data_IF_123417204053
#
_entry.id   IF_123417204053
#
_cell.length_a   1.000
_cell.length_b   1.000
_cell.length_c   1.000
_cell.angle_alpha   90.00
_cell.angle_beta   90.00
_cell.angle_gamma   90.00
#
_symmetry.space_group_name_H-M   'P 1'
#
loop_
_entity.id
_entity.type
_entity.pdbx_description
1 polymer ?
#
# COMPACT_ATOMS: atom_id res chain seq x y z
N UNK A 1 -53.39 55.07 77.52
CA UNK A 1 -52.32 55.69 77.05
C UNK A 1 -51.79 56.65 78.05
N UNK A 2 -50.48 56.67 78.43
CA UNK A 2 -50.00 56.95 79.37
C UNK A 2 -49.13 58.64 78.55
N UNK A 3 -49.22 59.71 78.79
CA UNK A 3 -48.47 60.71 78.54
C UNK A 3 -47.36 60.85 79.00
N UNK A 4 -46.17 59.85 78.39
CA UNK A 4 -44.43 60.16 79.12
C UNK A 4 -44.01 61.13 78.09
N UNK A 5 -43.26 62.08 78.27
CA UNK A 5 -42.25 63.11 77.94
C UNK A 5 -41.29 62.77 77.72
N UNK A 6 -40.64 61.58 78.46
CA UNK A 6 -38.96 61.27 77.94
C UNK A 6 -38.87 60.25 76.96
N UNK A 7 -39.60 59.83 76.66
CA UNK A 7 -39.93 58.77 75.69
C UNK A 7 -41.19 59.18 74.72
N UNK A 8 -41.24 59.48 73.55
CA UNK A 8 -41.86 59.48 72.81
C UNK A 8 -42.25 59.00 71.24
N UNK A 9 -43.39 58.10 72.05
CA UNK A 9 -43.62 57.07 71.02
C UNK A 9 -44.12 57.01 69.62
N UNK A 10 -44.79 58.39 69.45
CA UNK A 10 -45.34 58.59 67.84
C UNK A 10 -43.58 58.88 67.43
N UNK A 11 -42.92 59.82 67.77
CA UNK A 11 -41.84 60.36 67.07
C UNK A 11 -40.62 58.83 66.82
N UNK A 12 -40.99 57.82 67.46
CA UNK A 12 -40.36 56.71 67.85
C UNK A 12 -40.77 55.72 66.68
N UNK A 13 -41.94 55.99 66.03
CA UNK A 13 -42.89 54.76 65.06
C UNK A 13 -42.70 55.74 64.08
N UNK A 14 -42.65 57.27 64.03
CA UNK A 14 -42.39 58.02 62.84
C UNK A 14 -41.39 57.80 62.38
N UNK A 15 -39.95 57.60 63.48
CA UNK A 15 -38.46 57.04 63.04
C UNK A 15 -38.46 56.15 62.13
N UNK A 16 -38.79 54.90 63.08
CA UNK A 16 -38.72 53.02 62.37
C UNK A 16 -39.39 53.37 61.00
N UNK A 17 -40.80 53.85 60.47
CA UNK A 17 -41.16 53.94 59.07
C UNK A 17 -40.57 54.59 58.07
N UNK A 18 -39.49 55.81 58.75
CA UNK A 18 -38.80 56.16 57.58
C UNK A 18 -38.22 55.91 56.99
N UNK A 19 -37.39 54.99 58.55
CA UNK A 19 -35.98 53.94 57.97
C UNK A 19 -36.24 52.72 57.16
N UNK A 20 -37.32 52.56 57.10
CA UNK A 20 -38.33 51.56 56.60
C UNK A 20 -38.27 52.18 54.79
N UNK A 21 -38.82 53.13 54.46
CA UNK A 21 -39.11 54.00 53.29
C UNK A 21 -37.97 54.03 52.76
N UNK A 22 -37.04 54.61 53.18
CA UNK A 22 -35.44 54.60 53.09
C UNK A 22 -34.69 53.47 52.57
N UNK A 23 -35.00 52.34 53.48
CA UNK A 23 -33.88 51.19 52.97
C UNK A 23 -35.19 50.49 51.58
N UNK A 24 -36.60 50.99 51.48
CA UNK A 24 -37.21 50.76 50.34
C UNK A 24 -36.68 51.63 48.77
N UNK A 25 -36.52 52.88 49.41
CA UNK A 25 -36.07 53.94 48.26
C UNK A 25 -34.44 53.49 47.74
N UNK A 26 -33.78 52.96 48.59
CA UNK A 26 -32.12 52.27 47.86
C UNK A 26 -31.97 51.19 47.47
N UNK A 27 -33.07 50.45 47.40
CA UNK A 27 -33.21 49.03 47.03
C UNK A 27 -33.99 49.53 45.43
N UNK A 28 -34.47 50.41 45.73
CA UNK A 28 -35.39 50.57 44.36
C UNK A 28 -34.29 51.65 43.18
N UNK A 29 -33.40 52.47 44.04
CA UNK A 29 -32.27 53.40 43.10
C UNK A 29 -30.95 52.13 42.59
N UNK A 30 -31.08 51.23 43.88
CA UNK A 30 -30.09 50.04 43.45
C UNK A 30 -30.67 49.71 41.71
N UNK A 31 -32.01 49.24 42.02
CA UNK A 31 -32.42 48.16 40.69
C UNK A 31 -32.50 49.10 39.72
N UNK A 32 -32.65 50.28 40.07
CA UNK A 32 -32.80 51.53 38.34
C UNK A 32 -31.16 51.42 38.15
N UNK A 33 -30.63 51.17 38.84
CA UNK A 33 -28.97 51.72 38.29
C UNK A 33 -28.41 50.63 37.91
N UNK A 34 -28.94 49.31 38.17
CA UNK A 34 -28.50 48.06 37.34
C UNK A 34 -29.55 48.21 36.51
N UNK A 35 -30.42 48.00 36.44
CA UNK A 35 -31.60 47.69 35.55
C UNK A 35 -31.72 46.16 35.49
N UNK A 36 -31.27 45.49 36.80
CA UNK A 36 -31.61 44.63 37.10
C UNK A 36 -32.91 44.07 38.41
N UNK A 37 -33.66 43.43 38.04
CA UNK A 37 -34.93 43.45 39.33
C UNK A 37 -34.06 42.24 40.35
N UNK A 38 -33.52 41.73 40.14
CA UNK A 38 -32.81 40.74 41.37
C UNK A 38 -31.33 41.10 41.31
N UNK A 39 -30.48 41.89 42.70
CA UNK A 39 -29.38 42.29 42.67
C UNK A 39 -28.75 41.51 43.81
N UNK A 40 -29.32 40.55 44.01
CA UNK A 40 -28.52 39.94 45.27
C UNK A 40 -29.54 39.07 45.81
N UNK A 41 -29.03 37.96 46.50
CA UNK A 41 -29.70 36.64 47.26
C UNK A 41 -30.65 36.59 48.35
N UNK A 42 -30.82 38.32 48.71
CA UNK A 42 -31.02 38.68 49.88
C UNK A 42 -32.74 39.41 49.19
N UNK A 43 -32.76 39.25 47.46
CA UNK A 43 -33.85 40.03 47.00
C UNK A 43 -34.63 38.72 46.75
N UNK A 44 -33.99 38.23 46.05
CA UNK A 44 -34.81 36.29 45.33
C UNK A 44 -33.71 35.41 45.12
N UNK A 45 -33.82 34.32 46.21
CA UNK A 45 -31.85 33.73 46.68
C UNK A 45 -32.49 32.48 45.34
N UNK A 46 -33.81 32.04 44.78
CA UNK A 46 -34.53 30.88 44.04
C UNK A 46 -34.22 31.46 42.83
N UNK A 47 -34.43 33.06 42.36
CA UNK A 47 -34.12 33.56 41.37
C UNK A 47 -32.74 33.90 40.87
N UNK A 48 -32.34 34.05 41.97
CA UNK A 48 -30.49 35.00 41.55
C UNK A 48 -30.14 32.83 41.78
N UNK A 49 -30.43 31.63 41.67
CA UNK A 49 -29.85 30.34 41.82
C UNK A 49 -30.56 30.14 40.32
N UNK A 50 -31.25 30.68 39.60
CA UNK A 50 -31.66 30.41 38.36
C UNK A 50 -30.85 31.45 37.21
N UNK A 51 -30.49 32.59 37.68
CA UNK A 51 -29.90 33.08 36.95
C UNK A 51 -28.61 32.78 36.41
N UNK A 52 -28.19 32.63 37.58
CA UNK A 52 -26.54 31.93 37.67
C UNK A 52 -26.36 31.17 36.90
N UNK A 53 -27.36 29.63 36.71
CA UNK A 53 -27.53 28.66 36.08
C UNK A 53 -27.36 29.35 34.42
N UNK A 54 -28.46 30.15 33.99
CA UNK A 54 -28.65 30.55 33.06
C UNK A 54 -27.61 31.40 32.43
N UNK A 55 -26.92 31.97 33.30
CA UNK A 55 -25.45 32.86 32.79
C UNK A 55 -24.33 31.98 32.41
N UNK A 56 -24.10 30.75 33.41
CA UNK A 56 -23.22 30.02 33.24
C UNK A 56 -23.59 28.89 31.53
N UNK A 57 -24.74 28.63 31.59
CA UNK A 57 -24.89 28.19 30.71
C UNK A 57 -25.17 29.13 29.03
N UNK A 58 -25.43 30.19 29.44
CA UNK A 58 -24.88 30.87 28.20
C UNK A 58 -23.47 31.14 27.90
N UNK A 59 -22.84 31.70 29.15
CA UNK A 59 -21.18 31.54 29.11
C UNK A 59 -20.42 30.59 28.19
N UNK A 60 -21.74 29.33 28.61
CA UNK A 60 -20.88 27.57 28.08
C UNK A 60 -21.46 27.39 26.49
N UNK A 61 -22.23 28.19 25.93
CA UNK A 61 -22.89 28.28 24.62
C UNK A 61 -22.03 29.20 23.66
N UNK A 62 -21.87 30.26 24.38
CA UNK A 62 -20.84 31.59 23.66
C UNK A 62 -19.27 30.64 22.85
N UNK A 63 -18.89 29.76 24.09
CA UNK A 63 -17.53 28.99 23.80
C UNK A 63 -17.76 28.40 23.15
N UNK A 64 -18.78 27.39 23.05
CA UNK A 64 -19.58 26.56 22.31
C UNK A 64 -19.26 26.59 20.97
N UNK A 65 -19.83 27.88 20.64
CA UNK A 65 -19.82 28.56 18.96
C UNK A 65 -18.08 28.78 18.60
N UNK A 66 -17.59 29.16 19.39
CA UNK A 66 -16.47 29.41 19.17
C UNK A 66 -15.25 28.05 19.25
N UNK A 67 -15.61 27.27 19.53
CA UNK A 67 -15.20 25.71 19.62
C UNK A 67 -15.66 25.34 18.39
N UNK A 68 -17.10 25.50 17.75
CA UNK A 68 -17.77 24.95 16.49
C UNK A 68 -17.15 25.67 14.89
N UNK A 69 -17.13 27.27 15.35
CA UNK A 69 -16.09 28.03 14.51
C UNK A 69 -15.12 26.94 14.25
N UNK A 70 -14.20 27.14 14.99
CA UNK A 70 -12.69 26.58 14.85
C UNK A 70 -12.74 24.83 14.38
N UNK A 71 -13.50 24.21 14.47
CA UNK A 71 -13.92 22.70 14.45
C UNK A 71 -14.11 23.24 12.68
N UNK A 72 -15.36 24.05 12.02
CA UNK A 72 -15.23 24.63 10.70
C UNK A 72 -13.98 24.80 10.33
N UNK A 73 -13.13 26.40 10.72
CA UNK A 73 -12.01 26.34 9.96
C UNK A 73 -10.90 25.13 9.93
N UNK A 74 -11.12 23.72 10.63
CA UNK A 74 -10.27 23.08 10.46
C UNK A 74 -10.41 22.06 9.20
N UNK A 75 -11.61 21.78 9.52
CA UNK A 75 -12.27 20.85 7.87
C UNK A 75 -11.99 21.94 6.85
N UNK A 76 -12.65 23.39 6.91
CA UNK A 76 -12.05 23.53 5.32
C UNK A 76 -10.67 23.84 5.24
N UNK A 77 -9.89 24.01 5.89
CA UNK A 77 -8.35 23.84 5.62
C UNK A 77 -8.18 21.90 5.58
N UNK A 78 -8.39 21.02 5.74
CA UNK A 78 -8.54 19.57 5.44
C UNK A 78 -9.39 19.85 3.58
N UNK A 79 -10.57 20.02 3.83
CA UNK A 79 -11.03 19.70 2.25
C UNK A 79 -10.76 21.00 1.17
N UNK A 80 -10.10 22.20 1.00
CA UNK A 80 -9.33 23.12 0.57
C UNK A 80 -7.92 22.00 0.25
N UNK A 81 -7.60 21.18 1.06
CA UNK A 81 -6.35 20.23 0.83
C UNK A 81 -6.85 19.15 -0.11
N UNK A 82 -8.09 18.95 0.35
CA UNK A 82 -8.24 17.50 -0.04
C UNK A 82 -8.82 17.42 -1.64
N UNK A 83 -9.04 18.68 -2.26
CA UNK A 83 -9.26 19.08 -3.75
C UNK A 83 -8.36 18.65 -4.33
N UNK A 84 -6.89 19.51 -3.89
CA UNK A 84 -5.59 18.94 -4.25
C UNK A 84 -5.43 17.31 -4.68
N UNK A 85 -5.77 16.65 -3.47
CA UNK A 85 -5.34 15.64 -3.10
C UNK A 85 -5.78 15.21 -4.83
N UNK A 86 -7.90 14.89 -4.75
CA UNK A 86 -8.74 14.70 -5.63
C UNK A 86 -8.11 15.20 -7.15
N UNK A 87 -7.42 16.43 -7.34
CA UNK A 87 -6.68 17.10 -8.62
C UNK A 87 -5.45 16.21 -8.83
N UNK A 88 -4.39 15.86 -7.93
CA UNK A 88 -3.51 15.12 -8.05
C UNK A 88 -3.71 13.83 -8.81
N UNK A 89 -4.43 13.52 -8.43
CA UNK A 89 -5.35 11.64 -8.18
C UNK A 89 -5.72 11.60 -9.49
N UNK A 90 -6.25 12.60 -10.29
CA UNK A 90 -6.98 13.02 -11.35
C UNK A 90 -5.90 12.88 -12.29
N UNK A 91 -4.59 13.74 -11.89
CA UNK A 91 -3.91 13.60 -12.96
C UNK A 91 -2.86 12.28 -12.92
N UNK A 92 -2.77 11.76 -12.08
CA UNK A 92 -2.20 10.59 -12.06
C UNK A 92 -2.73 9.44 -12.88
N UNK A 93 -3.66 9.30 -12.70
CA UNK A 93 -5.19 9.02 -13.45
C UNK A 93 -5.14 8.92 -15.00
N UNK A 94 -4.92 10.15 -15.68
CA UNK A 94 -4.28 10.65 -16.79
C UNK A 94 -3.39 10.10 -17.61
N UNK A 95 -2.49 10.17 -17.02
CA UNK A 95 -0.55 9.50 -17.50
C UNK A 95 -0.83 8.30 -17.17
N UNK A 96 -1.26 7.48 -16.49
CA UNK A 96 -1.51 6.35 -15.95
C UNK A 96 -2.30 5.94 -17.39
N UNK A 97 -3.23 6.33 -17.66
CA UNK A 97 -4.13 5.97 -19.15
C UNK A 97 -3.68 6.44 -20.46
N UNK A 98 -2.67 7.58 -20.57
CA UNK A 98 -2.04 7.63 -21.23
C UNK A 98 -0.36 6.77 -21.16
N UNK A 99 0.07 6.39 -20.66
CA UNK A 99 0.85 5.42 -20.66
C UNK A 99 0.89 4.15 -21.12
N UNK A 100 -0.59 3.51 -20.52
CA UNK A 100 -1.29 2.58 -21.00
C UNK A 100 -1.35 1.93 -22.82
N UNK A 101 -1.39 3.29 -23.65
CA UNK A 101 -1.21 2.98 -24.76
C UNK A 101 0.25 2.78 -25.76
N UNK A 102 0.26 1.80 -26.62
CA UNK A 102 1.05 1.05 -27.02
C UNK A 102 2.09 1.83 -28.20
N UNK A 103 1.62 3.37 -28.60
CA UNK A 103 2.11 3.90 -28.93
C UNK A 103 3.22 4.60 -28.74
N UNK A 104 3.35 4.41 -27.27
CA UNK A 104 4.15 5.33 -26.64
C UNK A 104 5.74 4.51 -26.72
N UNK A 105 7.07 5.04 -26.79
CA UNK A 105 7.88 4.12 -26.38
C UNK A 105 8.40 3.97 -24.85
N UNK A 106 9.31 3.27 -24.89
CA UNK A 106 9.81 2.99 -23.36
C UNK A 106 10.13 4.21 -22.81
N UNK A 107 11.63 5.03 -23.16
CA UNK A 107 11.41 6.45 -23.11
C UNK A 107 10.41 7.12 -22.65
N UNK A 108 9.45 6.87 -23.22
CA UNK A 108 8.41 7.86 -22.76
C UNK A 108 7.47 7.65 -21.29
N UNK A 109 7.24 5.89 -21.57
CA UNK A 109 6.82 5.65 -20.15
C UNK A 109 7.60 5.89 -19.00
N UNK A 110 8.77 5.92 -19.54
CA UNK A 110 9.63 5.90 -18.37
C UNK A 110 9.77 7.71 -17.42
N UNK A 111 9.29 8.64 -18.61
CA UNK A 111 9.24 9.70 -18.00
C UNK A 111 7.64 9.96 -17.36
N UNK A 112 6.97 9.47 -18.07
CA UNK A 112 5.39 9.57 -17.55
C UNK A 112 5.76 9.04 -15.89
N UNK A 113 6.31 8.08 -15.67
CA UNK A 113 6.62 7.12 -14.37
C UNK A 113 7.14 8.13 -13.52
N UNK A 114 7.99 8.62 -13.82
CA UNK A 114 8.59 10.17 -13.01
C UNK A 114 8.08 11.04 -12.48
N UNK A 115 6.87 11.75 -13.40
CA UNK A 115 5.64 12.57 -12.74
C UNK A 115 5.07 12.25 -11.79
N UNK A 116 4.74 10.46 -12.21
CA UNK A 116 3.52 10.09 -11.22
C UNK A 116 4.51 9.69 -10.03
N UNK A 117 5.88 9.18 -9.81
CA UNK A 117 6.61 9.46 -8.97
C UNK A 117 6.14 10.50 -8.35
N UNK A 118 6.86 11.77 -8.77
CA UNK A 118 6.39 13.36 -8.17
C UNK A 118 4.97 13.32 -7.88
N UNK A 119 3.91 13.03 -8.39
CA UNK A 119 2.11 13.27 -7.74
C UNK A 119 2.58 12.45 -6.79
N UNK A 120 3.12 11.59 -6.53
CA UNK A 120 3.14 10.37 -5.08
C UNK A 120 4.29 11.11 -4.25
N UNK A 121 4.95 11.78 -4.22
CA UNK A 121 5.42 12.77 -3.26
C UNK A 121 4.86 13.86 -2.52
N UNK A 122 4.35 14.12 -3.69
CA UNK A 122 3.48 15.69 -3.25
C UNK A 122 2.35 15.19 -2.29
N UNK A 123 1.92 13.95 -2.48
CA UNK A 123 0.43 13.39 -1.68
C UNK A 123 1.33 13.01 -0.42
N UNK A 124 2.22 12.61 -0.39
CA UNK A 124 2.60 12.18 0.99
C UNK A 124 3.60 13.64 1.57
N UNK A 125 3.62 14.93 0.74
CA UNK A 125 4.06 15.53 1.71
C UNK A 125 3.10 16.71 1.93
N UNK A 126 1.34 16.74 1.28
CA UNK A 126 0.77 16.86 1.80
C UNK A 126 -0.13 16.31 2.85
N UNK A 127 -0.18 15.36 3.11
CA UNK A 127 -0.23 14.36 4.11
C UNK A 127 0.33 14.95 5.22
N UNK A 128 1.46 14.99 5.14
CA UNK A 128 2.40 15.18 6.35
C UNK A 128 2.81 17.00 6.50
N UNK A 129 2.36 17.82 5.79
CA UNK A 129 2.41 19.06 5.66
C UNK A 129 1.31 19.99 6.17
N UNK A 130 -0.31 19.24 5.58
CA UNK A 130 -1.34 20.12 6.20
C UNK A 130 -1.69 19.79 7.57
N UNK A 131 -1.74 20.88 8.42
CA UNK A 131 -1.88 21.04 9.66
C UNK A 131 -2.98 22.20 10.04
N UNK A 132 -3.63 22.32 10.78
CA UNK A 132 -4.46 23.43 11.77
C UNK A 132 -4.22 23.21 13.53
N UNK A 133 -3.53 24.69 13.72
CA UNK A 133 -3.12 24.52 15.17
C UNK A 133 -2.28 23.34 16.16
N UNK A 134 -1.22 23.54 14.64
CA UNK A 134 -0.02 22.13 15.07
C UNK A 134 -0.74 20.92 15.13
N UNK A 135 -1.83 20.40 14.73
CA UNK A 135 -2.32 19.19 14.75
C UNK A 135 -2.39 18.96 13.17
N UNK A 136 -1.70 17.65 12.45
CA UNK A 136 -1.98 17.33 11.19
C UNK A 136 -3.10 16.59 11.03
N UNK A 137 -3.86 16.65 9.97
CA UNK A 137 -5.18 16.50 9.76
C UNK A 137 -5.14 15.65 8.81
N UNK A 138 -4.30 14.86 7.70
CA UNK A 138 -4.40 14.25 6.70
C UNK A 138 -3.33 13.00 6.70
N UNK A 139 -2.85 12.59 8.01
CA UNK A 139 -2.01 11.68 8.22
C UNK A 139 -2.12 10.44 8.86
N UNK A 140 -3.73 10.83 8.83
CA UNK A 140 -4.10 9.80 9.90
C UNK A 140 -4.59 10.04 11.28
N UNK A 141 -3.83 10.27 11.94
CA UNK A 141 -3.63 10.90 13.18
C UNK A 141 -4.87 11.89 13.71
N UNK A 142 -5.62 12.39 13.27
CA UNK A 142 -6.63 13.11 12.87
C UNK A 142 -7.96 11.88 13.66
N UNK A 143 -7.93 11.08 14.24
CA UNK A 143 -9.02 10.40 14.24
C UNK A 143 -9.96 10.75 15.77
N UNK A 144 -10.83 10.87 15.99
CA UNK A 144 -11.99 10.83 17.17
C UNK A 144 -11.83 11.91 17.78
N UNK A 145 -11.87 13.45 17.09
CA UNK A 145 -11.13 14.38 16.91
C UNK A 145 -12.66 14.90 17.87
N UNK A 146 -12.72 15.37 19.30
CA UNK A 146 -14.14 15.89 19.82
C UNK A 146 -14.25 17.43 20.09
N UNK A 147 -15.25 17.86 19.52
CA UNK A 147 -15.84 19.83 19.50
C UNK A 147 -16.54 19.57 20.12
N UNK A 148 -16.17 20.59 21.35
CA UNK A 148 -17.52 20.70 22.56
C UNK A 148 -18.49 21.64 21.84
N UNK A 149 -19.73 21.12 21.46
CA UNK A 149 -20.61 22.46 20.84
C UNK A 149 -21.87 22.49 21.70
N UNK A 150 -21.64 22.15 23.13
CA UNK A 150 -22.77 22.67 24.05
C UNK A 150 -22.43 23.18 25.24
N UNK A 151 -23.53 23.16 26.12
CA UNK A 151 -22.94 23.48 27.97
C UNK A 151 -22.93 23.18 28.73
N UNK A 152 -23.23 21.48 28.63
CA UNK A 152 -22.97 20.26 29.13
C UNK A 152 -21.91 19.71 29.02
N UNK A 153 -21.48 18.64 29.85
CA UNK A 153 -20.41 17.82 29.44
C UNK A 153 -20.54 16.96 28.43
N UNK A 154 -20.07 16.38 27.36
CA UNK A 154 -19.93 15.45 26.57
C UNK A 154 -21.17 15.89 25.24
N UNK A 155 -21.52 17.39 24.90
CA UNK A 155 -22.29 17.47 23.99
C UNK A 155 -20.87 18.07 23.04
N UNK A 156 -20.94 16.62 22.52
CA UNK A 156 -19.63 17.18 21.37
C UNK A 156 -19.67 16.38 19.82
N UNK A 157 -19.04 17.10 19.27
CA UNK A 157 -19.16 16.25 17.85
C UNK A 157 -17.99 15.66 17.72
N UNK A 158 -17.72 14.31 17.40
CA UNK A 158 -16.63 13.45 17.07
C UNK A 158 -16.64 13.90 16.01
N UNK A 159 -14.98 13.69 15.36
CA UNK A 159 -15.18 13.92 13.60
C UNK A 159 -13.60 13.31 13.46
N UNK A 160 -13.40 12.49 12.51
CA UNK A 160 -12.47 11.51 11.87
C UNK A 160 -12.12 12.17 10.66
N UNK A 161 -10.78 12.80 10.37
CA UNK A 161 -10.37 12.69 8.61
C UNK A 161 -9.28 11.40 8.78
N UNK A 162 -9.39 10.13 8.00
CA UNK A 162 -8.73 8.99 7.14
C UNK A 162 -7.41 10.00 6.80
N UNK A 163 -6.25 9.25 6.64
CA UNK A 163 -4.87 8.81 6.07
C UNK A 163 -4.71 9.12 4.35
N UNK A 164 -4.04 10.20 4.29
CA UNK A 164 -3.77 10.58 2.18
C UNK A 164 -2.90 10.35 2.11
N UNK A 165 -1.68 9.27 3.00
CA UNK A 165 -0.37 9.10 2.47
C UNK A 165 -0.23 8.01 1.43
N UNK A 166 0.36 7.59 0.65
CA UNK A 166 0.56 6.83 -0.20
C UNK A 166 0.01 5.32 0.19
N UNK A 167 0.93 4.94 1.25
CA UNK A 167 0.36 4.05 1.84
C UNK A 167 -0.86 3.56 1.60
N UNK A 168 -1.55 4.42 2.20
CA UNK A 168 -2.91 4.27 2.57
C UNK A 168 -4.07 4.07 1.67
N UNK A 169 -3.80 5.27 0.46
CA UNK A 169 -4.68 5.37 -0.52
C UNK A 169 -4.36 4.60 -1.33
N UNK A 170 -5.64 3.63 -1.51
CA UNK A 170 -5.56 2.72 -2.67
C UNK A 170 -4.65 1.61 -2.58
N UNK A 171 -4.16 1.27 -1.32
CA UNK A 171 -2.72 -0.10 -1.66
C UNK A 171 -3.94 -1.19 -2.15
N UNK A 172 -3.12 -1.54 -3.02
CA UNK A 172 -3.73 -3.16 -3.66
C UNK A 172 -2.65 -3.97 -3.64
N UNK A 173 -2.58 -4.46 -1.95
CA UNK A 173 -2.00 -5.94 -1.76
C UNK A 173 -1.76 -7.02 -2.90
N UNK A 174 -0.95 -6.95 -3.82
CA UNK A 174 -0.91 -8.00 -4.59
C UNK A 174 -0.36 -9.25 -3.88
N UNK A 175 -1.22 -10.42 -3.60
CA UNK A 175 -0.98 -11.39 -2.75
C UNK A 175 -0.13 -12.11 -4.21
N UNK A 176 1.08 -12.59 -4.47
CA UNK A 176 2.20 -13.09 -5.59
C UNK A 176 2.23 -14.60 -4.99
N UNK A 177 2.07 -15.50 -5.61
CA UNK A 177 2.48 -17.07 -5.55
C UNK A 177 3.90 -16.61 -6.99
N UNK A 178 5.24 -16.33 -6.86
CA UNK A 178 6.02 -16.68 -8.59
C UNK A 178 6.46 -18.13 -8.27
N UNK A 179 6.86 -18.88 -8.98
CA UNK A 179 7.17 -19.58 -9.73
C UNK A 179 8.68 -19.28 -9.73
N UNK A 180 10.01 -19.54 -8.42
CA UNK A 180 11.35 -19.64 -8.65
C UNK A 180 11.73 -19.92 -9.99
N UNK A 181 12.81 -18.76 -10.37
CA UNK A 181 13.04 -18.98 -11.85
C UNK A 181 13.42 -19.65 -12.28
N UNK A 182 13.31 -20.48 -11.95
CA UNK A 182 13.81 -21.77 -12.40
C UNK A 182 13.17 -22.02 -13.29
N UNK A 183 13.48 -22.43 -14.51
CA UNK A 183 12.83 -22.38 -16.06
C UNK A 183 12.33 -23.50 -15.98
N UNK A 184 11.13 -23.35 -16.98
CA UNK A 184 9.94 -24.33 -16.82
C UNK A 184 10.48 -25.05 -18.28
N UNK A 185 10.37 -26.21 -18.44
CA UNK A 185 10.62 -27.24 -19.17
C UNK A 185 9.27 -27.42 -20.09
N UNK A 186 9.42 -27.64 -21.88
CA UNK A 186 8.02 -27.91 -22.21
C UNK A 186 7.25 -28.52 -21.69
N UNK A 187 5.88 -28.07 -21.56
CA UNK A 187 4.79 -29.05 -21.23
C UNK A 187 4.46 -30.07 -22.28
N UNK A 188 4.67 -31.35 -21.91
CA UNK A 188 4.75 -32.31 -23.29
C UNK A 188 3.51 -33.41 -23.45
N UNK A 189 2.69 -33.03 -21.70
CA UNK A 189 1.62 -33.78 -21.93
C UNK A 189 0.21 -32.97 -20.82
N UNK A 190 -0.97 -33.04 -20.73
CA UNK A 190 -1.73 -32.22 -20.12
C UNK A 190 -1.46 -31.91 -18.66
N UNK A 191 -1.14 -31.17 -18.05
CA UNK A 191 -1.14 -31.42 -16.72
C UNK A 191 -2.43 -30.35 -16.01
N UNK A 192 -2.45 -29.78 -14.35
CA UNK A 192 -3.26 -29.39 -13.80
C UNK A 192 -2.59 -28.54 -12.94
N UNK A 193 -2.97 -27.41 -12.59
CA UNK A 193 -3.19 -26.62 -11.21
C UNK A 193 -3.99 -26.38 -10.78
N UNK A 194 -4.17 -26.25 -9.41
CA UNK A 194 -5.29 -26.11 -8.33
C UNK A 194 -5.19 -24.47 -8.06
N UNK A 195 -5.77 -23.59 -8.33
CA UNK A 195 -6.00 -22.40 -7.65
C UNK A 195 -6.87 -21.93 -7.08
N UNK A 196 -6.70 -21.73 -5.88
CA UNK A 196 -8.02 -21.34 -4.84
C UNK A 196 -8.87 -22.48 -5.13
N UNK A 197 -8.53 -23.46 -4.98
CA UNK A 197 -9.60 -24.60 -5.18
C UNK A 197 -9.71 -25.07 -6.13
N UNK A 198 -9.68 -24.36 -7.08
CA UNK A 198 -10.27 -24.76 -8.79
C UNK A 198 -9.20 -25.35 -8.87
N UNK A 199 -8.99 -26.74 -10.26
CA UNK A 199 -8.53 -27.16 -11.16
C UNK A 199 -8.40 -26.66 -12.39
N UNK A 200 -7.21 -25.56 -12.99
CA UNK A 200 -6.71 -25.45 -14.18
C UNK A 200 -6.40 -26.44 -14.92
N UNK A 201 -7.12 -26.76 -15.84
CA UNK A 201 -6.08 -28.21 -16.94
C UNK A 201 -5.35 -27.44 -17.51
N UNK A 202 -4.55 -27.78 -18.24
CA UNK A 202 -3.50 -26.61 -19.04
C UNK A 202 -2.56 -28.15 -20.24
N UNK A 203 -3.48 -28.17 -21.18
CA UNK A 203 -2.70 -28.59 -22.17
C UNK A 203 -1.24 -29.05 -22.55
N UNK A 204 -1.15 -29.71 -23.72
CA UNK A 204 1.18 -29.67 -23.43
C UNK A 204 0.61 -28.28 -24.36
N UNK A 205 1.70 -27.42 -23.87
CA UNK A 205 2.69 -25.87 -24.14
C UNK A 205 3.56 -25.97 -24.54
N UNK A 206 4.58 -25.26 -25.28
CA UNK A 206 5.90 -25.28 -25.51
C UNK A 206 6.39 -23.84 -24.93
N UNK A 207 5.21 -22.94 -24.53
CA UNK A 207 5.68 -21.77 -24.48
C UNK A 207 4.84 -21.21 -22.73
N UNK A 208 6.09 -20.46 -22.28
CA UNK A 208 5.25 -19.82 -20.73
C UNK A 208 3.70 -19.16 -21.06
N UNK A 209 3.74 -18.54 -22.29
CA UNK A 209 2.44 -17.83 -22.74
C UNK A 209 1.37 -18.17 -23.00
N UNK A 210 1.96 -19.63 -23.58
CA UNK A 210 0.90 -20.67 -23.23
C UNK A 210 -0.03 -20.78 -22.19
N UNK A 211 0.73 -21.15 -20.99
CA UNK A 211 0.93 -21.64 -19.90
C UNK A 211 -0.13 -20.57 -19.15
N UNK A 212 0.65 -19.16 -19.20
CA UNK A 212 -0.35 -17.67 -18.62
C UNK A 212 -1.63 -17.78 -19.67
N UNK A 213 -1.86 -17.87 -20.98
CA UNK A 213 -3.21 -18.02 -21.59
C UNK A 213 -4.23 -19.05 -20.83
N UNK A 214 -3.88 -20.20 -20.67
CA UNK A 214 -4.54 -20.86 -20.35
C UNK A 214 -5.20 -20.88 -18.71
N UNK A 215 -3.70 -19.99 -17.89
CA UNK A 215 -4.62 -20.16 -16.33
C UNK A 215 -5.62 -18.55 -16.59
N UNK A 216 -5.22 -17.69 -17.45
CA UNK A 216 -5.63 -16.42 -17.57
C UNK A 216 -7.32 -16.03 -18.01
N UNK A 217 -7.63 -17.25 -19.03
CA UNK A 217 -8.64 -17.89 -19.59
C UNK A 217 -9.66 -18.58 -18.76
N UNK A 218 -9.07 -18.88 -17.28
CA UNK A 218 -9.96 -19.80 -15.85
C UNK A 218 -9.84 -18.17 -14.63
N UNK A 219 -9.94 -16.84 -15.31
CA UNK A 219 -9.66 -16.02 -14.29
C UNK A 219 -11.03 -15.67 -13.35
N UNK A 220 -11.98 -16.14 -14.29
CA UNK A 220 -13.59 -15.99 -13.69
C UNK A 220 -13.64 -16.94 -12.48
N UNK A 221 -12.98 -18.29 -12.68
CA UNK A 221 -13.48 -18.69 -11.27
C UNK A 221 -12.07 -18.70 -10.78
N UNK A 222 -11.05 -19.15 -10.96
CA UNK A 222 -9.83 -18.89 -9.95
C UNK A 222 -9.99 -17.60 -9.49
N UNK A 223 -10.09 -16.15 -9.80
CA UNK A 223 -10.35 -15.27 -9.48
C UNK A 223 -8.54 -14.82 -9.41
N UNK A 224 -7.79 -15.02 -10.33
CA UNK A 224 -6.71 -15.34 -9.93
C UNK A 224 -5.90 -14.90 -11.40
N UNK A 225 -4.61 -13.94 -11.45
CA UNK A 225 -4.20 -13.79 -12.86
C UNK A 225 -2.45 -14.16 -12.95
N UNK A 226 -2.11 -14.56 -14.14
CA UNK A 226 -1.04 -15.37 -14.04
C UNK A 226 -0.57 -14.14 -14.92
N UNK A 227 0.39 -13.64 -15.06
CA UNK A 227 1.96 -13.31 -15.92
C UNK A 227 3.59 -14.07 -15.85
N UNK A 228 3.81 -13.40 -16.81
CA UNK A 228 5.13 -14.00 -17.50
C UNK A 228 6.22 -13.40 -16.43
N UNK A 229 7.23 -14.02 -16.12
CA UNK A 229 8.63 -13.38 -15.40
C UNK A 229 9.10 -12.67 -16.36
N UNK A 230 9.82 -11.46 -16.25
CA UNK A 230 10.79 -10.33 -16.64
C UNK A 230 12.07 -11.18 -17.62
N UNK A 231 12.11 -12.68 -16.37
CA UNK A 231 13.93 -12.86 -16.21
C UNK A 231 13.58 -14.54 -16.74
N UNK A 232 14.30 -15.43 -16.98
CA UNK A 232 14.41 -16.86 -17.12
C UNK A 232 16.13 -17.07 -16.73
N UNK A 233 15.89 -18.04 -15.46
CA UNK A 233 17.44 -18.46 -14.35
C UNK A 233 16.89 -19.70 -14.65
N UNK A 234 18.10 -20.22 -14.74
CA UNK A 234 18.58 -21.56 -14.71
C UNK A 234 19.54 -21.88 -13.70
N UNK A 235 19.21 -22.83 -12.61
CA UNK A 235 20.06 -23.25 -12.35
C UNK A 235 20.98 -24.28 -12.06
N UNK A 236 22.09 -24.61 -12.55
CA UNK A 236 22.89 -25.98 -12.86
C UNK A 236 23.85 -26.36 -11.82
N UNK A 237 23.01 -26.98 -10.75
CA UNK A 237 23.80 -27.80 -9.18
C UNK A 237 24.44 -28.77 -9.46
N UNK A 238 24.88 -29.31 -10.61
CA UNK A 238 25.53 -30.51 -11.47
C UNK A 238 26.41 -30.34 -12.51
N UNK A 239 27.11 -29.27 -12.42
CA UNK A 239 28.24 -28.51 -12.59
C UNK A 239 29.59 -29.00 -11.96
N UNK A 240 30.01 -30.08 -12.78
CA UNK A 240 31.49 -31.10 -12.36
C UNK A 240 32.41 -30.19 -12.80
N UNK A 241 33.56 -29.63 -12.33
CA UNK A 241 34.47 -29.07 -12.98
C UNK A 241 35.34 -30.01 -13.47
N UNK A 242 35.60 -30.21 -14.90
CA UNK A 242 36.56 -31.35 -15.24
C UNK A 242 38.15 -31.46 -14.65
N UNK A 243 38.32 -32.77 -14.87
CA UNK A 243 39.23 -32.94 -13.62
C UNK A 243 40.61 -34.28 -14.69
N UNK A 244 40.25 -34.18 -15.56
CA UNK A 244 40.72 -35.07 -17.03
C UNK A 244 41.52 -34.54 -17.88
N UNK A 245 42.24 -34.86 -18.61
CA UNK A 245 42.82 -34.43 -19.83
C UNK A 245 42.03 -33.67 -21.08
N UNK A 246 42.41 -32.78 -21.45
CA UNK A 246 41.93 -31.66 -22.36
C UNK A 246 41.26 -31.82 -23.51
N UNK A 247 39.90 -32.23 -23.82
CA UNK A 247 39.22 -32.60 -24.41
C UNK A 247 38.54 -31.11 -25.19
N UNK A 248 38.32 -31.04 -26.08
CA UNK A 248 37.16 -29.82 -26.86
C UNK A 248 36.07 -30.53 -26.80
N UNK A 249 34.80 -29.85 -26.71
CA UNK A 249 33.41 -30.21 -26.00
C UNK A 249 32.47 -28.64 -26.78
N UNK A 250 31.45 -29.03 -27.60
CA UNK A 250 30.74 -27.52 -27.89
C UNK A 250 29.32 -27.94 -27.21
N UNK A 251 29.10 -26.57 -26.30
CA UNK A 251 27.94 -26.26 -26.19
C UNK A 251 26.82 -25.12 -27.29
N UNK A 252 25.98 -25.98 -27.23
CA UNK A 252 25.15 -24.65 -28.11
C UNK A 252 24.20 -23.74 -27.16
N UNK A 253 24.18 -22.49 -27.00
CA UNK A 253 23.18 -21.92 -26.40
C UNK A 253 22.30 -21.34 -27.40
N UNK A 254 21.33 -21.02 -27.25
CA UNK A 254 20.02 -20.63 -28.21
C UNK A 254 20.28 -20.78 -29.66
N UNK A 255 21.27 -21.69 -29.99
CA UNK A 255 21.50 -22.35 -31.58
C UNK A 255 22.96 -21.46 -31.77
N UNK A 256 23.76 -21.03 -30.47
CA UNK A 256 24.96 -20.24 -30.53
C UNK A 256 25.69 -21.23 -30.37
N UNK A 257 26.74 -21.79 -31.09
CA UNK A 257 27.86 -22.93 -30.98
C UNK A 257 29.19 -22.32 -29.84
N UNK A 258 29.20 -22.49 -28.51
CA UNK A 258 30.62 -22.50 -27.84
C UNK A 258 31.30 -23.85 -27.77
N UNK A 259 32.55 -23.06 -27.79
CA UNK A 259 33.50 -24.32 -27.94
C UNK A 259 34.10 -23.99 -26.50
N UNK A 260 34.13 -25.36 -25.69
CA UNK A 260 34.76 -25.19 -24.47
C UNK A 260 36.02 -26.09 -24.59
N UNK A 261 36.97 -25.79 -24.25
CA UNK A 261 38.24 -26.59 -23.93
C UNK A 261 38.13 -26.93 -22.70
N UNK A 262 37.84 -28.27 -22.34
CA UNK A 262 37.81 -28.95 -20.77
C UNK A 262 39.29 -29.33 -20.64
N UNK A 263 39.84 -28.63 -19.40
CA UNK A 263 41.43 -29.55 -19.37
C UNK A 263 42.16 -28.77 -18.25
N UNK A 264 42.52 -29.89 -17.48
CA UNK A 264 43.20 -29.02 -16.38
C UNK A 264 42.87 -27.53 -15.32
N UNK A 265 41.80 -28.32 -14.22
CA UNK A 265 41.53 -27.25 -13.38
C UNK A 265 40.46 -25.83 -13.84
N UNK A 266 40.15 -25.77 -14.96
CA UNK A 266 38.80 -25.18 -15.62
C UNK A 266 37.79 -25.23 -14.15
N UNK A 267 37.93 -24.06 -13.68
CA UNK A 267 37.09 -23.15 -12.58
C UNK A 267 36.23 -22.47 -13.16
N UNK A 268 35.17 -22.73 -12.19
CA UNK A 268 33.61 -22.19 -12.59
C UNK A 268 33.75 -20.36 -13.49
N UNK A 269 34.48 -19.91 -13.02
CA UNK A 269 35.24 -18.90 -13.86
C UNK A 269 36.01 -19.11 -15.19
N UNK A 270 36.31 -19.85 -15.63
CA UNK A 270 37.01 -19.94 -16.92
C UNK A 270 35.65 -20.64 -18.00
N UNK A 271 34.96 -21.22 -17.32
CA UNK A 271 33.90 -21.52 -18.10
C UNK A 271 32.81 -20.54 -17.92
N UNK A 272 32.72 -19.91 -16.95
CA UNK A 272 31.53 -18.06 -17.60
C UNK A 272 32.28 -17.37 -17.74
N UNK A 273 33.91 -17.20 -17.93
CA UNK A 273 34.27 -15.92 -19.01
C UNK A 273 34.05 -16.80 -20.67
N UNK A 274 34.08 -18.25 -20.73
CA UNK A 274 34.36 -18.17 -21.90
C UNK A 274 32.81 -18.47 -22.63
N UNK A 275 31.48 -18.63 -21.95
CA UNK A 275 30.46 -18.20 -21.79
C UNK A 275 29.24 -17.02 -22.33
N UNK A 276 30.09 -16.34 -21.17
CA UNK A 276 29.53 -14.63 -21.01
C UNK A 276 30.31 -14.12 -22.38
N UNK A 277 31.04 -14.46 -22.58
CA UNK A 277 31.96 -13.66 -24.12
C UNK A 277 31.01 -14.38 -25.67
N UNK A 278 29.79 -14.63 -25.52
CA UNK A 278 29.00 -14.87 -26.31
C UNK A 278 27.51 -14.17 -25.72
N UNK A 279 27.16 -13.67 -24.55
CA UNK A 279 26.13 -13.26 -24.37
C UNK A 279 25.51 -11.98 -25.46
N UNK A 280 26.17 -11.77 -26.15
CA UNK A 280 25.20 -10.66 -27.09
C UNK A 280 24.74 -11.45 -28.50
N UNK A 281 25.22 -12.51 -28.66
CA UNK A 281 24.80 -13.47 -29.09
C UNK A 281 23.90 -14.69 -28.58
N UNK A 282 23.80 -15.03 -28.08
CA UNK A 282 23.32 -15.90 -26.30
C UNK A 282 21.99 -15.09 -26.21
N UNK A 283 21.73 -13.93 -25.96
CA UNK A 283 21.26 -13.44 -24.68
C UNK A 283 21.23 -14.19 -23.43
N UNK A 284 22.30 -14.67 -22.92
CA UNK A 284 22.18 -15.50 -21.29
C UNK A 284 23.45 -15.51 -21.01
N UNK A 285 24.00 -14.62 -19.80
CA UNK A 285 25.06 -14.84 -18.78
C UNK A 285 24.57 -15.84 -17.74
N UNK A 286 26.32 -16.06 -17.14
CA UNK A 286 26.23 -17.07 -16.33
C UNK A 286 27.09 -16.48 -15.39
N UNK A 287 26.39 -16.51 -14.09
CA UNK A 287 27.08 -16.73 -13.03
C UNK A 287 27.52 -17.69 -11.39
N UNK A 288 27.63 -18.01 -10.85
CA UNK A 288 27.91 -18.69 -9.73
C UNK A 288 26.80 -18.18 -8.88
N UNK A 289 26.50 -19.38 -7.96
CA UNK A 289 25.42 -19.01 -6.54
C UNK A 289 26.58 -20.17 -5.63
N UNK A 290 25.74 -20.32 -4.49
CA UNK A 290 26.01 -21.15 -3.71
C UNK A 290 25.87 -22.58 -3.80
N UNK A 291 24.98 -23.14 -5.17
CA UNK A 291 24.79 -24.43 -5.56
C UNK A 291 24.95 -24.65 -6.61
N UNK A 292 25.51 -23.67 -7.13
CA UNK A 292 25.84 -24.33 -8.86
C UNK A 292 26.12 -22.95 -9.38
N UNK A 293 26.29 -23.32 -11.28
CA UNK A 293 26.37 -22.20 -12.29
C UNK A 293 24.64 -21.77 -12.16
N UNK A 294 24.44 -20.62 -12.57
CA UNK A 294 23.26 -19.78 -12.91
C UNK A 294 23.03 -19.14 -14.54
N UNK A 295 22.54 -19.48 -15.08
CA UNK A 295 22.42 -18.72 -16.43
C UNK A 295 20.86 -17.92 -16.21
N UNK A 296 21.45 -16.63 -16.97
CA UNK A 296 20.32 -15.43 -16.29
C UNK A 296 20.09 -14.95 -18.22
N UNK A 297 18.80 -14.94 -18.19
CA UNK A 297 18.29 -14.26 -19.54
C UNK A 297 17.03 -13.09 -19.04
N UNK A 298 17.63 -12.19 -19.07
CA UNK A 298 17.08 -11.14 -18.39
C UNK A 298 15.70 -10.06 -19.32
N UNK A 299 15.93 -10.72 -20.74
CA UNK A 299 15.23 -10.67 -21.74
C UNK A 299 13.48 -11.44 -21.53
N UNK A 300 13.52 -12.50 -20.63
CA UNK A 300 12.74 -13.52 -20.00
C UNK A 300 12.15 -14.35 -21.41
N UNK A 301 13.16 -14.35 -22.54
CA UNK A 301 12.95 -14.99 -23.40
C UNK A 301 13.55 -16.69 -23.40
N UNK A 302 13.70 -17.64 -23.87
CA UNK A 302 13.62 -18.86 -23.75
C UNK A 302 15.42 -19.00 -23.38
N UNK A 303 15.53 -20.04 -22.79
CA UNK A 303 17.15 -20.45 -23.03
C UNK A 303 17.60 -22.26 -23.07
N UNK A 304 17.53 -22.11 -24.26
CA UNK A 304 17.63 -23.48 -24.96
C UNK A 304 19.24 -24.13 -25.27
N UNK A 305 19.27 -25.35 -24.95
CA UNK A 305 20.41 -25.93 -24.41
C UNK A 305 20.94 -27.07 -25.73
N UNK A 306 21.60 -27.19 -26.84
CA UNK A 306 21.74 -28.46 -27.35
C UNK A 306 23.26 -28.82 -27.19
N UNK A 307 23.19 -29.62 -26.63
CA UNK A 307 24.71 -31.16 -26.37
C UNK A 307 25.14 -31.74 -27.47
N UNK A 308 25.76 -31.65 -27.92
CA UNK A 308 26.99 -32.34 -29.52
C UNK A 308 28.03 -32.73 -28.52
N UNK A 309 27.34 -34.23 -27.67
CA UNK A 309 28.38 -34.66 -27.03
C UNK A 309 29.60 -35.58 -27.82
N UNK A 310 31.05 -35.17 -28.15
CA UNK A 310 32.20 -35.55 -28.42
C UNK A 310 33.07 -36.41 -27.45
N UNK A 311 32.14 -36.47 -26.03
CA UNK A 311 32.84 -37.33 -25.04
C UNK A 311 32.21 -37.42 -23.61
N UNK A 312 33.09 -38.15 -22.95
CA UNK A 312 31.80 -38.80 -21.49
C UNK A 312 31.90 -37.59 -20.69
N UNK A 313 31.93 -36.15 -20.93
CA UNK A 313 32.01 -35.35 -19.53
C UNK A 313 30.59 -34.27 -20.45
N UNK A 314 29.56 -34.16 -19.68
CA UNK A 314 28.01 -33.30 -19.91
C UNK A 314 28.74 -31.54 -19.28
N UNK A 315 28.71 -31.14 -20.24
CA UNK A 315 28.96 -29.49 -19.93
C UNK A 315 27.65 -28.77 -20.22
N UNK A 316 26.86 -28.84 -19.42
CA UNK A 316 25.66 -27.65 -18.94
C UNK A 316 24.73 -28.44 -18.04
N UNK A 317 23.35 -27.56 -18.28
CA UNK A 317 22.64 -28.17 -17.18
C UNK A 317 22.09 -29.50 -16.72
N UNK A 318 22.57 -30.12 -15.96
CA UNK A 318 22.36 -31.59 -15.15
C UNK A 318 23.38 -32.44 -14.85
N UNK A 319 23.50 -33.52 -13.99
CA UNK A 319 24.37 -34.41 -13.93
C UNK A 319 23.79 -35.00 -14.93
N UNK A 320 24.96 -36.24 -15.26
CA UNK A 320 24.79 -37.73 -15.72
C UNK A 320 24.20 -37.72 -16.93
N UNK A 321 25.24 -37.89 -18.04
CA UNK A 321 24.29 -39.36 -18.80
C UNK A 321 23.82 -39.42 -19.96
N UNK A 322 24.02 -39.35 -21.22
CA UNK A 322 23.81 -39.98 -22.70
C UNK A 322 22.61 -39.69 -22.90
N UNK A 323 22.44 -38.46 -23.74
CA UNK A 323 21.83 -38.70 -24.68
C UNK A 323 21.84 -37.15 -25.32
N UNK A 324 22.34 -36.89 -26.75
CA UNK A 324 21.59 -35.52 -27.34
C UNK A 324 20.43 -35.16 -26.88
N UNK A 325 20.32 -34.28 -25.90
CA UNK A 325 18.94 -33.80 -25.60
C UNK A 325 18.62 -32.10 -25.50
N UNK A 326 18.20 -31.97 -26.31
CA UNK A 326 18.19 -30.71 -26.66
C UNK A 326 17.16 -30.28 -25.40
N UNK A 327 17.22 -29.31 -24.50
CA UNK A 327 16.71 -28.62 -23.60
C UNK A 327 16.59 -27.51 -23.61
N UNK A 328 14.87 -27.04 -23.45
CA UNK A 328 14.62 -25.83 -23.51
C UNK A 328 14.23 -25.19 -22.29
N UNK A 329 14.38 -24.17 -21.63
CA UNK A 329 13.99 -23.46 -20.24
C UNK A 329 13.03 -22.42 -20.59
N UNK A 330 12.01 -22.22 -20.38
CA UNK A 330 11.15 -21.07 -20.75
C UNK A 330 11.12 -20.14 -19.35
N UNK A 331 11.20 -18.98 -19.22
CA UNK A 331 10.46 -17.98 -18.26
C UNK A 331 9.43 -18.28 -17.29
N UNK A 332 9.61 -18.24 -15.83
CA UNK A 332 8.54 -18.19 -15.18
C UNK A 332 7.36 -17.61 -15.04
N UNK A 333 5.98 -17.59 -14.16
CA UNK A 333 5.38 -16.70 -14.17
C UNK A 333 4.92 -16.71 -12.95
N UNK A 334 4.04 -15.68 -12.60
CA UNK A 334 3.86 -14.98 -11.43
C UNK A 334 1.47 -14.91 -11.06
N UNK A 335 1.52 -15.73 -10.22
CA UNK A 335 0.05 -15.50 -10.18
C UNK A 335 -0.32 -14.26 -9.37
N UNK A 336 -1.43 -13.51 -9.45
CA UNK A 336 -1.72 -12.82 -8.26
C UNK A 336 -3.35 -12.86 -8.78
N UNK A 337 -3.94 -12.05 -7.27
CA UNK A 337 -5.60 -12.17 -7.07
C UNK A 337 -5.12 -10.93 -6.35
N UNK A 338 -7.02 -10.78 -6.60
CA UNK A 338 -7.61 -8.87 -6.24
C UNK A 338 -7.83 -9.16 -4.73
N UNK A 339 -7.91 -7.96 -4.22
CA UNK A 339 -8.06 -7.91 -2.51
C UNK A 339 -9.03 -8.70 -2.10
N UNK A 340 -8.61 -8.90 -0.65
CA UNK A 340 -8.87 -9.98 0.35
C UNK A 340 -9.08 -11.36 0.23
N UNK A 341 -8.44 -11.63 -0.89
CA UNK A 341 -8.28 -13.26 -1.08
C UNK A 341 -7.12 -13.57 -0.96
N UNK A 342 -6.92 -15.08 -0.18
CA UNK A 342 -6.00 -15.99 -0.12
C UNK A 342 -5.97 -16.60 -1.72
N UNK A 343 -4.97 -16.27 -1.92
CA UNK A 343 -3.70 -17.23 -3.40
C UNK A 343 -3.55 -18.43 -2.88
N UNK A 344 -4.23 -19.45 -2.80
CA UNK A 344 -4.02 -21.07 -2.54
C UNK A 344 -3.73 -21.47 -3.77
N UNK A 345 -2.04 -22.04 -3.77
CA UNK A 345 -2.03 -23.19 -5.07
C UNK A 345 -1.78 -24.06 -4.54
N UNK A 346 -2.25 -25.60 -5.15
CA UNK A 346 -1.56 -26.64 -5.10
C UNK A 346 -1.11 -27.46 -6.33
N UNK A 347 -0.31 -27.71 -6.83
CA UNK A 347 -0.06 -28.77 -7.53
C UNK A 347 0.05 -30.04 -7.69
N UNK A 348 -0.75 -30.66 -8.43
CA UNK A 348 -1.27 -32.03 -8.26
C UNK A 348 0.16 -32.84 -8.76
N UNK A 349 0.69 -33.54 -7.95
CA UNK A 349 2.26 -34.78 -8.04
C UNK A 349 1.88 -35.51 -9.50
N UNK A 350 2.77 -35.79 -10.24
CA UNK A 350 4.07 -35.89 -10.57
C UNK A 350 4.82 -35.41 -12.05
N UNK A 351 6.00 -35.54 -12.13
CA UNK A 351 6.67 -35.61 -13.71
C UNK A 351 6.33 -34.53 -14.71
N UNK A 352 5.59 -33.57 -14.92
CA UNK A 352 5.51 -32.72 -15.78
C UNK A 352 5.10 -31.51 -14.65
N UNK A 353 6.00 -30.70 -14.07
CA UNK A 353 5.67 -29.90 -12.92
C UNK A 353 5.53 -28.29 -13.76
N UNK A 354 4.66 -27.69 -13.48
CA UNK A 354 4.37 -26.38 -13.75
C UNK A 354 5.53 -25.51 -12.65
N UNK A 355 6.34 -26.23 -12.10
CA UNK A 355 7.40 -25.58 -11.20
C UNK A 355 6.81 -24.93 -9.95
N UNK A 356 5.60 -25.54 -9.78
CA UNK A 356 5.29 -24.58 -8.17
C UNK A 356 5.52 -26.34 -7.28
N UNK A 357 6.36 -25.89 -6.49
CA UNK A 357 6.44 -27.58 -5.23
C UNK A 357 5.43 -27.32 -4.56
N UNK A 358 4.96 -28.69 -4.75
CA UNK A 358 3.65 -29.25 -3.76
C UNK A 358 3.46 -28.47 -2.63
N UNK A 359 1.94 -27.51 -2.53
CA UNK A 359 1.83 -26.67 -0.64
C UNK A 359 2.10 -25.71 -0.68
N UNK A 360 2.83 -24.94 -1.56
CA UNK A 360 3.07 -23.33 -1.68
C UNK A 360 1.62 -22.58 -1.12
N UNK A 361 1.74 -22.23 0.08
CA UNK A 361 1.18 -20.72 0.38
C UNK A 361 1.47 -19.58 -0.01
N UNK A 362 1.51 -19.19 -0.66
CA UNK A 362 2.07 -17.32 -0.26
C UNK A 362 1.06 -17.01 0.22
N UNK A 363 1.53 -16.22 1.61
CA UNK A 363 1.23 -14.91 2.57
C UNK A 363 1.25 -13.46 2.10
N UNK A 364 0.93 -13.12 1.63
CA UNK A 364 0.48 -11.31 1.74
C UNK A 364 2.30 -10.90 1.05
N UNK A 365 1.99 -10.01 -0.07
CA UNK A 365 2.91 -8.88 -0.43
C UNK A 365 2.13 -7.86 -0.93
N UNK A 366 2.86 -6.94 0.05
CA UNK A 366 2.32 -5.51 0.13
C UNK A 366 3.07 -4.69 -1.21
N UNK A 367 1.83 -4.31 -1.98
CA UNK A 367 2.77 -3.04 -2.96
C UNK A 367 1.76 -2.33 -2.82
N UNK A 368 1.77 -0.87 -2.95
CA UNK A 368 1.25 0.30 -2.69
C UNK A 368 0.32 0.68 -4.52
N UNK A 369 -0.94 0.40 -4.91
CA UNK A 369 -1.15 0.79 -5.90
C UNK A 369 -1.94 2.21 -5.64
N UNK A 370 -2.78 2.77 -6.62
CA UNK A 370 -3.82 3.54 -6.46
C UNK A 370 -4.45 3.17 -7.80
N UNK A 371 -5.79 2.65 -7.69
CA UNK A 371 -7.46 2.42 -8.48
C UNK A 371 -6.60 1.69 -9.64
N UNK A 372 -6.29 0.72 -9.32
CA UNK A 372 -7.05 -0.61 -10.87
C UNK A 372 -5.54 -0.51 -11.82
N UNK A 373 -4.40 0.41 -12.01
CA UNK A 373 -3.93 0.31 -13.08
C UNK A 373 -2.44 0.02 -12.54
N UNK A 374 -1.64 -0.93 -13.41
CA UNK A 374 -0.26 -1.41 -12.82
C UNK A 374 0.76 -0.72 -13.43
N UNK A 375 1.40 0.25 -12.46
CA UNK A 375 2.81 0.63 -12.23
C UNK A 375 3.98 -0.33 -12.41
N UNK A 376 4.21 -0.88 -13.55
CA UNK A 376 5.60 -1.74 -13.70
C UNK A 376 6.54 -0.95 -13.53
N UNK A 377 7.21 -0.85 -12.51
CA UNK A 377 8.43 -0.50 -13.06
C UNK A 377 9.10 -0.83 -14.41
N UNK A 378 9.16 -0.11 -15.30
CA UNK A 378 9.51 -0.51 -16.84
C UNK A 378 10.76 -0.30 -16.55
N UNK A 379 11.83 -1.22 -15.68
CA UNK A 379 12.55 -1.64 -16.58
C UNK A 379 12.13 -2.72 -17.46
N UNK A 380 12.21 -2.55 -18.64
CA UNK A 380 12.04 -3.39 -19.83
C UNK A 380 13.93 -3.40 -20.07
#
# INVERSE_FOLDING_TARGET
MGLTINTNISALTAQRNLTRAQGGLERSIQRLSTGLRINGAVDDAAGMAISDRLTAQIRGLNQAVRNANDGVSAFQTADGSLNEVSNLLQRARELSVQSANDSNSSSDRTSLNAEVSNILAELDRLASTVQFNNRKLLDGTFTSAQFQVGANAYETVSVSISSVNTADLGAITLAGVGMSSTGFTDLTSTSAITINGISVTIGAQTTIEGVVNAINNQTGNTLATAKKNSQTIVTDTGFIAHTTAASTTTLTINGVAITLTTGNADSASTFMATVNGYTNQTGVVVTTSSSGIVYTRSSGGTIAFDETSGGTASVGVGSAVAATASRTFNAGFTLSVNLDRTLTVVSSTVGDDIGFTTGVTATTVTTSRINGLYIANVSG
#
